data_IF_238963233010
#
_entry.id   IF_238963233010
#
_cell.length_a   1.000
_cell.length_b   1.000
_cell.length_c   1.000
_cell.angle_alpha   90.00
_cell.angle_beta   90.00
_cell.angle_gamma   90.00
#
_symmetry.space_group_name_H-M   'P 1'
#
loop_
_entity.id
_entity.type
_entity.pdbx_description
1 polymer ?
#
# COMPACT_ATOMS: atom_id res chain seq x y z
N UNK A 1 21.50 -13.29 18.24
CA UNK A 1 22.80 -12.36 17.26
C UNK A 1 22.02 -12.61 15.74
N UNK A 2 20.73 -11.90 15.38
CA UNK A 2 20.63 -11.81 14.00
C UNK A 2 21.25 -10.85 13.04
N UNK A 3 22.12 -11.15 12.02
CA UNK A 3 23.17 -10.14 11.55
C UNK A 3 22.26 -9.95 10.01
N UNK A 4 21.33 -9.28 9.82
CA UNK A 4 20.63 -8.86 8.58
C UNK A 4 21.58 -7.78 8.15
N UNK A 5 21.90 -7.92 7.41
CA UNK A 5 22.97 -7.01 6.77
C UNK A 5 22.60 -6.31 5.41
N UNK A 6 22.40 -4.88 5.42
CA UNK A 6 21.85 -3.93 4.51
C UNK A 6 20.76 -4.17 3.50
N UNK A 7 19.72 -4.15 3.48
CA UNK A 7 18.91 -3.70 2.33
C UNK A 7 19.67 -2.39 1.81
N UNK A 8 20.26 -3.36 0.62
CA UNK A 8 20.46 -1.89 -0.39
C UNK A 8 19.73 -1.14 -0.61
N UNK A 9 20.25 0.33 -0.75
CA UNK A 9 19.27 1.00 -0.97
C UNK A 9 19.35 1.40 -2.25
N UNK A 10 17.63 1.11 -2.50
CA UNK A 10 17.14 1.21 -4.09
C UNK A 10 15.74 2.55 -3.74
N UNK A 11 16.09 3.77 -3.83
CA UNK A 11 14.94 4.83 -3.87
C UNK A 11 13.88 4.21 -4.53
N UNK A 12 12.50 4.55 -4.21
CA UNK A 12 11.20 4.63 -4.56
C UNK A 12 11.44 5.52 -6.01
N UNK A 13 12.13 5.90 -6.38
CA UNK A 13 12.66 6.97 -7.57
C UNK A 13 13.10 5.66 -8.56
N UNK A 14 14.12 4.50 -8.61
CA UNK A 14 14.22 3.64 -9.46
C UNK A 14 13.73 2.63 -9.85
N UNK A 15 13.04 2.39 -9.48
CA UNK A 15 11.71 1.61 -9.65
C UNK A 15 10.85 2.23 -10.52
N UNK A 16 10.75 3.61 -10.46
CA UNK A 16 10.10 4.25 -11.56
C UNK A 16 10.59 4.66 -12.46
N UNK A 17 11.90 4.31 -12.70
CA UNK A 17 13.21 5.48 -13.55
C UNK A 17 13.13 3.79 -14.68
N UNK A 18 12.67 3.00 -14.37
CA UNK A 18 12.71 1.74 -15.60
C UNK A 18 11.03 1.01 -16.30
N UNK A 19 10.15 2.39 -15.81
CA UNK A 19 9.42 2.71 -16.79
C UNK A 19 8.88 3.69 -17.85
N UNK A 20 10.12 4.84 -17.57
CA UNK A 20 10.31 6.24 -18.60
C UNK A 20 10.96 5.62 -20.29
N UNK A 21 11.52 4.53 -20.33
CA UNK A 21 11.72 3.98 -21.86
C UNK A 21 11.05 3.57 -22.77
N UNK A 22 10.12 4.34 -22.82
CA UNK A 22 8.35 3.75 -23.74
C UNK A 22 8.02 5.16 -24.23
N UNK A 23 8.86 6.09 -24.00
CA UNK A 23 8.40 7.43 -25.09
C UNK A 23 9.40 8.36 -25.21
N UNK A 24 9.98 8.19 -26.90
CA UNK A 24 11.06 8.69 -27.58
C UNK A 24 10.37 8.68 -29.25
N UNK A 25 9.43 9.46 -29.75
CA UNK A 25 9.31 9.97 -30.99
C UNK A 25 9.16 11.42 -30.51
N UNK A 26 10.59 12.22 -30.83
CA UNK A 26 10.86 13.71 -31.43
C UNK A 26 9.54 14.30 -31.61
N UNK A 27 9.85 15.66 -31.35
CA UNK A 27 10.04 16.99 -31.76
C UNK A 27 9.34 17.19 -32.97
N UNK A 28 8.66 18.78 -32.91
CA UNK A 28 7.72 19.69 -34.12
C UNK A 28 7.19 20.84 -34.02
N UNK A 29 7.85 22.07 -33.88
CA UNK A 29 7.59 23.38 -34.08
C UNK A 29 5.96 23.66 -34.06
N UNK A 30 5.56 24.57 -33.63
CA UNK A 30 4.56 26.11 -33.62
C UNK A 30 3.92 26.30 -32.88
N UNK A 31 4.20 27.65 -32.58
CA UNK A 31 2.89 28.60 -31.61
C UNK A 31 2.02 28.65 -32.49
N UNK A 32 0.66 28.91 -31.65
CA UNK A 32 -0.35 29.69 -31.52
C UNK A 32 -1.52 28.88 -31.39
N UNK A 33 -2.08 29.98 -30.08
CA UNK A 33 -3.41 30.31 -30.27
C UNK A 33 -4.52 29.17 -30.40
N UNK A 34 -5.44 28.85 -28.88
CA UNK A 34 -6.53 28.51 -28.74
C UNK A 34 -7.54 27.63 -29.36
N UNK A 35 -7.49 26.80 -29.11
CA UNK A 35 -9.26 26.05 -28.37
C UNK A 35 -8.86 24.74 -27.99
N UNK A 36 -9.22 24.34 -26.88
CA UNK A 36 -8.74 23.05 -26.30
C UNK A 36 -10.33 22.48 -26.18
N UNK A 37 -10.28 21.65 -27.77
CA UNK A 37 -11.71 20.72 -27.68
C UNK A 37 -10.93 19.25 -26.80
N UNK A 38 -12.01 18.96 -25.80
CA UNK A 38 -11.30 17.55 -25.34
C UNK A 38 -11.09 16.40 -26.09
N UNK A 39 -10.21 16.27 -25.43
CA UNK A 39 -8.91 15.00 -26.18
C UNK A 39 -9.47 14.07 -25.15
N UNK A 40 -10.26 13.17 -25.91
CA UNK A 40 -10.93 11.50 -24.59
C UNK A 40 -9.41 10.78 -24.82
N UNK A 41 -8.81 10.72 -23.23
CA UNK A 41 -8.15 9.86 -22.83
C UNK A 41 -8.20 8.78 -22.63
N UNK A 42 -8.17 7.77 -23.87
CA UNK A 42 -8.11 6.85 -24.16
C UNK A 42 -7.14 6.20 -23.01
N UNK A 43 -7.95 5.24 -22.15
CA UNK A 43 -6.99 4.47 -21.48
C UNK A 43 -6.50 3.22 -22.10
N UNK A 44 -5.23 2.78 -22.72
CA UNK A 44 -5.49 1.79 -23.32
C UNK A 44 -5.75 0.52 -22.67
N UNK A 45 -7.23 -0.11 -22.77
CA UNK A 45 -7.49 -0.95 -21.72
C UNK A 45 -6.57 -2.03 -22.46
N UNK A 46 -6.09 -3.12 -21.44
CA UNK A 46 -5.27 -4.22 -21.87
C UNK A 46 -6.59 -5.57 -22.71
N UNK A 47 -5.90 -6.24 -23.66
CA UNK A 47 -6.62 -6.87 -24.79
C UNK A 47 -7.85 -7.86 -24.08
N UNK A 48 -7.50 -8.09 -22.74
CA UNK A 48 -8.49 -8.99 -22.15
C UNK A 48 -10.04 -8.47 -21.66
N UNK A 49 -10.02 -7.06 -21.90
CA UNK A 49 -11.48 -6.03 -21.86
C UNK A 49 -12.84 -6.68 -22.52
N UNK A 50 -12.34 -7.59 -24.06
CA UNK A 50 -13.34 -7.71 -24.51
C UNK A 50 -13.73 -8.80 -23.90
N UNK A 51 -15.52 -8.18 -23.64
CA UNK A 51 -16.21 -9.30 -23.42
C UNK A 51 -15.92 -10.26 -22.17
N UNK A 52 -16.35 -10.31 -20.97
CA UNK A 52 -16.19 -11.42 -19.70
C UNK A 52 -17.24 -11.25 -18.95
N UNK A 53 -18.23 -12.35 -18.69
CA UNK A 53 -19.83 -13.10 -18.18
C UNK A 53 -19.23 -12.01 -17.00
N UNK A 54 -20.54 -11.27 -16.22
CA UNK A 54 -20.28 -11.30 -14.59
C UNK A 54 -19.75 -11.75 -13.73
N UNK A 55 -20.16 -13.33 -13.95
CA UNK A 55 -19.54 -14.40 -13.20
C UNK A 55 -18.15 -15.01 -12.85
N UNK A 56 -17.07 -14.31 -13.82
CA UNK A 56 -15.61 -14.78 -13.52
C UNK A 56 -14.93 -14.05 -12.62
N UNK A 57 -15.27 -12.66 -11.95
CA UNK A 57 -14.76 -12.31 -11.17
C UNK A 57 -14.99 -13.10 -9.52
N UNK A 58 -16.16 -12.88 -9.49
CA UNK A 58 -16.68 -13.57 -8.43
C UNK A 58 -15.69 -15.38 -8.54
N UNK A 59 -15.81 -15.74 -9.42
CA UNK A 59 -15.62 -17.57 -9.11
C UNK A 59 -13.85 -17.11 -8.69
N UNK A 60 -13.31 -16.81 -9.74
CA UNK A 60 -11.64 -16.08 -8.88
C UNK A 60 -11.75 -15.56 -7.41
N UNK A 61 -12.46 -14.62 -6.89
CA UNK A 61 -12.59 -14.20 -5.96
C UNK A 61 -12.53 -15.07 -4.94
N UNK A 62 -14.00 -16.55 -5.00
CA UNK A 62 -14.49 -17.61 -4.16
C UNK A 62 -12.99 -18.87 -3.85
N UNK A 63 -12.15 -18.96 -5.29
CA UNK A 63 -11.08 -19.85 -5.06
C UNK A 63 -9.93 -19.21 -4.61
N UNK A 64 -9.80 -17.72 -5.00
CA UNK A 64 -8.91 -17.08 -3.96
C UNK A 64 -9.08 -17.09 -2.32
N UNK A 65 -10.48 -17.03 -2.03
CA UNK A 65 -10.68 -17.04 -0.55
C UNK A 65 -10.87 -18.43 0.19
N UNK A 66 -10.87 -19.51 -0.89
CA UNK A 66 -10.95 -20.75 -0.41
C UNK A 66 -9.46 -21.24 -0.42
N UNK A 67 -8.96 -20.63 -1.00
CA UNK A 67 -7.27 -21.35 -0.82
C UNK A 67 -6.94 -20.55 0.41
N UNK A 68 -7.00 -19.16 0.32
CA UNK A 68 -6.51 -18.65 1.70
C UNK A 68 -7.26 -19.25 2.82
N UNK A 69 -8.24 -19.80 3.05
CA UNK A 69 -8.95 -20.42 4.19
C UNK A 69 -7.89 -21.92 4.34
N UNK A 70 -7.65 -22.28 3.09
CA UNK A 70 -7.46 -23.97 3.45
C UNK A 70 -6.10 -23.71 3.66
N UNK A 71 -5.00 -22.97 3.58
CA UNK A 71 -3.85 -22.65 3.73
C UNK A 71 -3.49 -22.53 5.28
N UNK A 72 -4.51 -21.30 5.68
CA UNK A 72 -4.82 -21.24 7.00
C UNK A 72 -4.87 -22.91 8.37
N UNK A 73 -5.60 -23.57 8.04
CA UNK A 73 -5.90 -24.93 8.19
C UNK A 73 -5.19 -26.46 8.19
N UNK A 74 -3.89 -25.51 7.69
CA UNK A 74 -3.22 -26.50 6.58
C UNK A 74 -1.69 -26.93 7.92
N UNK A 75 -1.97 -28.18 8.38
CA UNK A 75 -1.24 -29.20 8.89
C UNK A 75 0.24 -28.53 8.74
N UNK A 76 1.12 -28.68 9.66
CA UNK A 76 2.65 -27.85 9.91
C UNK A 76 3.39 -28.69 9.23
N UNK A 77 3.03 -30.38 8.99
CA UNK A 77 3.81 -31.30 8.26
C UNK A 77 3.95 -30.97 6.66
N UNK A 78 2.90 -30.34 5.94
CA UNK A 78 2.42 -29.82 4.98
C UNK A 78 2.64 -28.68 4.49
N UNK A 79 2.81 -27.48 5.21
CA UNK A 79 3.02 -26.44 4.97
C UNK A 79 4.05 -25.91 3.94
N UNK A 80 5.71 -26.35 4.18
CA UNK A 80 6.69 -25.90 3.53
C UNK A 80 6.57 -26.43 1.78
N UNK A 81 6.19 -27.63 1.85
CA UNK A 81 5.41 -28.42 0.49
C UNK A 81 4.59 -27.62 -0.38
N UNK A 82 3.05 -27.04 0.46
CA UNK A 82 2.66 -26.75 -0.46
C UNK A 82 2.87 -24.95 -0.47
N UNK A 83 3.44 -24.91 0.03
CA UNK A 83 3.92 -22.90 0.00
C UNK A 83 5.29 -22.47 -0.88
N UNK A 84 5.80 -24.09 -0.69
CA UNK A 84 7.37 -23.86 -1.73
C UNK A 84 7.11 -24.24 -3.34
N UNK A 85 5.98 -25.33 -3.75
CA UNK A 85 5.64 -25.90 -4.78
C UNK A 85 4.78 -25.64 -5.28
N UNK A 86 3.06 -25.41 -4.79
CA UNK A 86 2.05 -25.32 -5.13
C UNK A 86 1.69 -23.82 -4.98
N UNK A 87 1.69 -22.72 -4.14
CA UNK A 87 1.75 -21.32 -4.32
C UNK A 87 2.83 -20.34 -4.32
N UNK A 88 2.82 -20.16 -5.73
CA UNK A 88 3.76 -18.95 -5.93
C UNK A 88 3.52 -17.49 -5.72
N UNK A 89 4.35 -17.18 -4.57
CA UNK A 89 4.23 -15.87 -4.29
C UNK A 89 4.06 -14.77 -5.34
N UNK A 90 5.28 -15.35 -6.74
CA UNK A 90 5.25 -14.51 -7.66
C UNK A 90 3.97 -14.23 -8.76
N UNK A 91 3.25 -15.33 -8.93
CA UNK A 91 2.09 -15.51 -9.79
C UNK A 91 0.68 -14.75 -8.69
N UNK A 92 1.19 -14.37 -7.51
CA UNK A 92 -0.68 -13.86 -6.76
C UNK A 92 0.47 -12.59 -6.51
N UNK A 93 1.54 -11.48 -6.91
CA UNK A 93 1.86 -10.51 -7.06
C UNK A 93 1.62 -9.81 -8.52
N UNK A 94 1.63 -10.86 -9.15
CA UNK A 94 1.20 -10.46 -10.48
C UNK A 94 -0.42 -10.54 -10.54
N UNK A 95 -1.08 -11.19 -10.22
CA UNK A 95 -2.84 -11.27 -9.52
C UNK A 95 -3.08 -10.10 -9.57
N UNK A 96 -2.38 -9.20 -8.37
CA UNK A 96 -2.76 -8.32 -7.68
C UNK A 96 -3.17 -7.00 -8.62
N UNK A 97 -2.46 -6.95 -9.98
CA UNK A 97 -3.42 -6.25 -11.00
C UNK A 97 -4.62 -7.06 -11.61
N UNK A 98 -5.20 -6.43 -11.09
CA UNK A 98 -6.39 -7.39 -11.38
C UNK A 98 -7.55 -6.42 -11.64
N UNK A 99 -8.06 -5.92 -12.29
CA UNK A 99 -9.24 -4.93 -12.61
C UNK A 99 -10.28 -4.94 -11.22
N UNK A 100 -11.04 -6.03 -11.11
CA UNK A 100 -11.83 -5.94 -9.99
C UNK A 100 -11.17 -5.85 -8.55
N UNK A 101 -11.72 -5.01 -7.79
CA UNK A 101 -11.19 -5.00 -6.39
C UNK A 101 -11.02 -6.19 -5.48
N UNK A 102 -12.48 -6.80 -5.48
CA UNK A 102 -12.66 -8.03 -4.92
C UNK A 102 -11.46 -9.06 -5.15
N UNK A 103 -10.93 -9.32 -6.33
CA UNK A 103 -10.07 -10.09 -6.67
C UNK A 103 -8.91 -9.90 -5.92
N UNK A 104 -8.23 -8.45 -6.39
CA UNK A 104 -7.31 -7.91 -5.47
C UNK A 104 -7.24 -8.26 -4.36
N UNK A 105 -8.52 -7.75 -3.79
CA UNK A 105 -8.41 -7.67 -2.12
C UNK A 105 -8.45 -9.14 -1.74
N UNK A 106 -8.74 -10.39 -2.07
CA UNK A 106 -8.78 -11.93 -2.26
C UNK A 106 -6.97 -12.16 -2.18
N UNK A 107 -6.80 -11.56 -3.09
CA UNK A 107 -4.91 -12.11 -3.50
C UNK A 107 -4.12 -11.53 -2.25
N UNK A 108 -4.82 -10.58 -1.79
CA UNK A 108 -3.79 -9.95 -0.57
C UNK A 108 -4.19 -10.19 0.84
N UNK A 109 -5.21 -10.76 0.51
CA UNK A 109 -5.54 -12.25 2.20
C UNK A 109 -5.09 -13.16 1.56
N UNK A 110 -4.91 -13.86 0.60
CA UNK A 110 -4.20 -15.29 0.59
C UNK A 110 -2.32 -14.90 0.41
N UNK A 111 -2.06 -13.35 -0.07
CA UNK A 111 -0.21 -13.60 0.35
C UNK A 111 -0.30 -13.43 1.96
N UNK A 112 -1.16 -12.70 3.02
CA UNK A 112 -1.28 -12.61 4.33
C UNK A 112 -1.55 -14.13 4.45
N UNK A 113 -2.29 -14.81 4.66
CA UNK A 113 -2.30 -16.20 4.99
C UNK A 113 -1.01 -17.05 4.26
N UNK A 114 -0.17 -16.62 3.10
CA UNK A 114 0.85 -17.27 2.84
C UNK A 114 2.04 -16.93 3.98
N UNK A 115 1.97 -15.56 4.30
CA UNK A 115 3.11 -15.21 4.86
C UNK A 115 2.99 -15.55 6.43
N UNK A 116 2.02 -15.91 6.93
CA UNK A 116 1.78 -16.48 8.57
C UNK A 116 1.81 -17.49 8.51
N UNK A 117 1.92 -18.59 7.25
CA UNK A 117 2.25 -19.55 7.37
C UNK A 117 4.03 -19.99 7.32
N UNK A 118 4.58 -19.25 6.58
CA UNK A 118 5.55 -19.71 5.85
C UNK A 118 6.57 -19.80 6.97
N UNK A 119 7.62 -20.31 6.37
CA UNK A 119 9.08 -20.53 7.15
C UNK A 119 9.83 -19.01 6.95
N UNK A 120 10.86 -19.44 7.64
CA UNK A 120 12.26 -18.22 7.60
C UNK A 120 12.59 -18.33 6.17
N UNK A 121 12.82 -19.46 5.67
CA UNK A 121 13.57 -19.27 4.39
C UNK A 121 12.26 -18.61 2.87
N UNK A 122 11.19 -18.45 3.27
CA UNK A 122 9.95 -18.68 1.84
C UNK A 122 10.03 -17.09 2.41
N UNK A 123 9.51 -16.66 3.53
CA UNK A 123 9.50 -15.05 4.13
C UNK A 123 10.86 -14.44 3.48
N UNK A 124 12.18 -14.75 3.77
CA UNK A 124 13.08 -14.30 3.40
C UNK A 124 13.32 -14.25 1.71
N UNK A 125 12.83 -15.15 1.11
CA UNK A 125 12.47 -15.15 -0.42
C UNK A 125 11.50 -13.68 -0.92
N UNK A 126 10.67 -14.03 -0.20
CA UNK A 126 9.63 -13.23 -0.52
C UNK A 126 10.15 -11.41 -0.17
N UNK A 127 10.70 -11.41 1.22
CA UNK A 127 11.37 -9.94 0.96
C UNK A 127 12.83 -9.58 -0.12
N UNK A 128 13.47 -10.48 -0.12
CA UNK A 128 14.35 -10.51 -1.26
C UNK A 128 13.88 -10.19 -3.00
N UNK A 129 12.74 -10.75 -2.73
CA UNK A 129 12.48 -10.09 -4.52
C UNK A 129 11.27 -9.00 -4.36
N UNK A 130 11.62 -8.37 -3.33
CA UNK A 130 10.81 -6.71 -3.27
C UNK A 130 9.08 -7.02 -3.34
N UNK A 131 8.58 -7.90 -2.83
CA UNK A 131 7.68 -8.41 -2.85
C UNK A 131 6.32 -7.13 -2.33
N UNK A 132 6.30 -7.28 -1.40
CA UNK A 132 5.76 -5.64 -0.96
C UNK A 132 5.95 -4.30 -1.91
N UNK A 133 6.53 -4.27 -2.21
CA UNK A 133 7.12 -3.20 -3.29
C UNK A 133 6.22 -3.36 -4.36
N UNK A 134 6.38 -4.50 -5.10
CA UNK A 134 6.31 -5.30 -6.01
C UNK A 134 4.57 -5.55 -6.21
N UNK A 135 3.72 -5.91 -4.84
CA UNK A 135 2.67 -5.58 -4.45
C UNK A 135 1.89 -4.00 -4.25
N UNK A 136 2.40 -3.39 -4.14
CA UNK A 136 2.37 -1.45 -3.60
C UNK A 136 2.19 -1.75 -5.25
N UNK A 137 3.43 -1.54 -5.98
CA UNK A 137 2.64 -1.44 -7.07
C UNK A 137 1.76 -1.44 -8.26
N UNK A 138 1.49 -2.75 -8.15
CA UNK A 138 0.25 -3.56 -8.74
C UNK A 138 -0.81 -2.76 -8.21
N UNK A 139 -1.32 -2.84 -6.63
CA UNK A 139 -2.44 -1.86 -6.13
C UNK A 139 -2.40 -0.66 -6.53
N UNK A 140 -1.40 0.26 -6.65
CA UNK A 140 -1.29 1.95 -6.80
C UNK A 140 -1.76 2.20 -7.70
N UNK A 141 -1.98 1.31 -8.54
CA UNK A 141 -2.39 1.42 -10.13
C UNK A 141 -3.99 2.04 -10.01
N UNK A 142 -4.72 1.83 -9.11
CA UNK A 142 -6.33 1.13 -8.85
C UNK A 142 -6.88 2.54 -7.77
N UNK A 143 -8.31 2.93 -7.99
CA UNK A 143 -8.63 3.27 -6.52
C UNK A 143 -8.46 2.40 -5.30
N UNK A 144 -8.25 2.79 -4.46
CA UNK A 144 -8.33 1.99 -3.04
C UNK A 144 -10.24 1.72 -2.43
N UNK A 145 -10.19 0.69 -1.12
CA UNK A 145 -11.08 0.59 -1.03
C UNK A 145 -11.25 -0.32 0.30
N UNK A 146 -11.96 -0.01 1.27
CA UNK A 146 -11.81 -0.16 2.71
C UNK A 146 -11.68 -1.54 3.38
N UNK A 147 -12.14 -2.38 2.25
CA UNK A 147 -11.74 -3.89 2.62
C UNK A 147 -9.98 -4.79 2.01
N UNK A 148 -10.10 -3.74 1.19
CA UNK A 148 -8.61 -3.62 0.44
C UNK A 148 -7.66 -2.93 1.44
N UNK A 149 -7.50 -2.18 1.99
CA UNK A 149 -6.97 -1.34 3.14
C UNK A 149 -6.94 -2.51 4.27
N UNK A 150 -7.81 -3.21 4.91
CA UNK A 150 -8.08 -3.87 5.78
C UNK A 150 -6.85 -5.03 5.98
N UNK A 151 -7.25 -5.65 4.36
CA UNK A 151 -6.60 -6.69 3.64
C UNK A 151 -5.51 -6.29 3.66
N UNK A 152 -4.44 -5.10 3.51
CA UNK A 152 -3.00 -4.64 3.75
C UNK A 152 -2.72 -4.63 4.80
N UNK A 153 -3.81 -4.09 6.29
CA UNK A 153 -3.55 -3.24 7.28
C UNK A 153 -2.97 -5.48 7.64
N UNK A 154 -3.87 -6.30 7.74
CA UNK A 154 -3.70 -7.36 8.32
C UNK A 154 -2.28 -7.86 7.84
N UNK A 155 -1.31 -7.44 6.82
CA UNK A 155 -0.27 -8.00 6.73
C UNK A 155 0.82 -7.60 7.93
N UNK A 156 0.33 -6.16 8.10
CA UNK A 156 1.30 -5.86 9.06
C UNK A 156 0.90 -6.54 10.65
N UNK A 157 -0.70 -6.44 11.18
CA UNK A 157 -1.37 -6.51 12.48
C UNK A 157 -1.49 -8.23 12.65
N UNK A 158 -1.29 -9.07 11.32
CA UNK A 158 -1.77 -10.27 11.42
C UNK A 158 -2.98 -10.41 11.83
N UNK A 159 -4.36 -9.64 12.42
CA UNK A 159 -5.22 -9.47 12.45
C UNK A 159 -6.08 -9.14 11.56
N UNK A 160 -7.27 -9.92 11.24
CA UNK A 160 -8.51 -9.27 10.07
C UNK A 160 -9.73 -8.85 11.39
N UNK A 161 -9.23 -7.17 10.92
CA UNK A 161 -9.89 -6.30 11.99
C UNK A 161 -10.54 -5.03 11.00
N UNK A 162 -11.87 -4.26 11.19
CA UNK A 162 -12.05 -3.02 10.70
C UNK A 162 -10.76 -1.92 10.30
N UNK A 163 -10.88 -1.10 9.45
CA UNK A 163 -10.05 0.15 9.26
C UNK A 163 -10.61 0.68 10.97
N UNK A 164 -11.96 1.35 11.06
CA UNK A 164 -12.18 1.93 12.42
C UNK A 164 -12.06 1.66 13.47
N UNK A 165 -12.20 -0.21 13.76
CA UNK A 165 -11.96 -0.39 15.28
C UNK A 165 -10.31 -0.61 14.96
N UNK A 166 -9.39 -0.49 14.18
CA UNK A 166 -7.59 -0.69 13.70
C UNK A 166 -7.52 0.62 14.60
N UNK A 167 -8.29 2.06 14.03
CA UNK A 167 -7.69 3.29 15.00
C UNK A 167 -8.16 3.19 16.29
N UNK A 168 -9.34 2.87 16.52
CA UNK A 168 -9.40 2.67 18.32
C UNK A 168 -8.62 1.77 18.40
N UNK A 169 -7.89 0.53 18.10
CA UNK A 169 -7.37 -0.09 18.54
C UNK A 169 -6.04 0.64 18.87
N UNK A 170 -5.33 1.47 18.17
CA UNK A 170 -3.83 2.08 18.30
C UNK A 170 -3.96 2.77 19.89
N UNK A 171 -4.96 2.70 20.76
CA UNK A 171 -4.55 2.87 22.18
C UNK A 171 -3.50 1.65 22.58
N UNK A 172 -2.77 1.88 23.31
CA UNK A 172 -1.72 2.10 24.27
C UNK A 172 -1.12 0.50 24.27
N UNK A 173 -2.49 -0.09 25.24
CA UNK A 173 -2.75 -1.56 25.87
C UNK A 173 -2.55 -2.62 24.64
N UNK A 174 -2.83 -2.13 23.27
CA UNK A 174 -2.72 -3.27 22.13
C UNK A 174 -1.37 -3.04 21.49
N UNK A 175 -0.94 -1.60 21.81
CA UNK A 175 0.57 -1.81 21.12
C UNK A 175 1.32 -2.47 21.87
N UNK A 176 1.13 -3.42 23.32
CA UNK A 176 1.29 -3.83 23.73
C UNK A 176 2.18 -5.41 23.52
N UNK A 177 1.02 -5.84 22.58
CA UNK A 177 0.75 -7.04 21.62
C UNK A 177 1.62 -7.01 20.48
N UNK A 178 1.92 -5.67 19.94
CA UNK A 178 2.39 -5.20 19.23
C UNK A 178 3.94 -4.60 19.62
N UNK A 179 4.29 -5.38 20.70
CA UNK A 179 5.57 -5.47 21.28
C UNK A 179 6.74 -5.24 20.55
N UNK A 180 7.19 -6.47 19.04
CA UNK A 180 7.66 -6.61 18.32
C UNK A 180 6.91 -6.71 17.06
N UNK A 181 7.22 -5.85 16.20
CA UNK A 181 6.46 -6.01 14.70
C UNK A 181 7.64 -6.78 14.16
N UNK A 182 7.45 -7.91 14.22
CA UNK A 182 8.25 -8.75 13.09
C UNK A 182 8.97 -8.18 11.88
N UNK A 183 10.86 -8.25 11.83
CA UNK A 183 10.67 -7.76 9.85
C UNK A 183 9.99 -7.60 8.93
N UNK A 184 9.38 -8.68 8.67
CA UNK A 184 8.25 -9.04 7.88
C UNK A 184 7.10 -8.25 8.05
N UNK A 185 6.45 -8.36 8.76
CA UNK A 185 5.78 -7.14 8.90
C UNK A 185 5.62 -5.78 8.95
N UNK A 186 6.85 -5.54 9.38
CA UNK A 186 7.17 -3.99 9.44
C UNK A 186 7.76 -3.55 7.96
N UNK A 187 8.08 -4.89 6.71
CA UNK A 187 8.63 -4.48 5.89
C UNK A 187 7.02 -4.26 5.09
N UNK A 188 5.71 -4.49 5.11
CA UNK A 188 4.87 -4.64 4.85
C UNK A 188 3.64 -3.51 4.52
N UNK A 189 4.55 -2.10 5.01
CA UNK A 189 3.80 -0.98 4.72
C UNK A 189 3.78 -0.46 3.47
N UNK A 190 4.77 -0.85 2.54
CA UNK A 190 4.41 -0.16 0.77
C UNK A 190 3.09 -0.13 0.21
N UNK A 191 2.64 -1.37 0.39
CA UNK A 191 1.18 -1.74 -0.06
C UNK A 191 0.05 -0.06 0.21
N UNK A 192 0.14 0.10 1.68
CA UNK A 192 -0.71 0.75 2.55
C UNK A 192 -0.37 2.28 1.79
N UNK A 193 1.11 2.60 1.91
CA UNK A 193 1.63 3.92 1.29
C UNK A 193 1.17 3.85 0.08
N UNK A 194 1.52 3.29 -1.12
CA UNK A 194 0.73 3.54 -2.70
C UNK A 194 -0.69 3.27 -2.53
N UNK A 195 -1.69 3.03 -1.93
CA UNK A 195 -3.04 3.19 -1.67
C UNK A 195 -3.77 4.64 -0.69
N UNK A 196 -2.96 5.16 0.46
CA UNK A 196 -2.68 6.25 0.63
C UNK A 196 -3.78 7.44 -0.33
N UNK A 197 -2.72 8.06 -1.34
CA UNK A 197 -2.89 8.68 -2.36
C UNK A 197 -4.43 8.47 -3.57
N UNK A 198 -4.81 7.07 -3.51
CA UNK A 198 -5.75 6.57 -4.05
C UNK A 198 -6.88 6.37 -2.62
N UNK A 199 -6.92 6.93 -1.39
CA UNK A 199 -8.27 6.50 -0.84
C UNK A 199 -8.78 8.11 -0.64
N UNK A 200 -8.40 8.99 -1.51
CA UNK A 200 -8.96 10.89 -1.43
C UNK A 200 -10.06 11.30 -1.71
N UNK A 201 -11.08 9.74 -2.66
CA UNK A 201 -12.14 9.94 -2.99
C UNK A 201 -13.04 9.46 -2.16
N UNK A 202 -12.78 9.18 -0.95
CA UNK A 202 -13.79 8.81 0.30
C UNK A 202 -12.82 9.37 1.46
N UNK A 203 -13.22 10.45 2.10
CA UNK A 203 -12.97 11.01 3.21
C UNK A 203 -12.11 10.19 4.65
N UNK A 204 -13.29 9.90 4.71
CA UNK A 204 -13.18 9.00 5.93
C UNK A 204 -12.27 7.66 5.65
N UNK A 205 -12.13 7.17 4.50
CA UNK A 205 -11.10 6.19 4.56
C UNK A 205 -9.90 6.43 4.44
N UNK A 206 -9.54 8.15 3.99
CA UNK A 206 -8.55 8.67 3.92
C UNK A 206 -7.69 9.26 5.32
N UNK A 207 -8.80 9.72 6.25
CA UNK A 207 -8.44 9.76 7.23
C UNK A 207 -8.42 8.83 8.45
N UNK A 208 -8.88 7.48 8.38
CA UNK A 208 -8.45 6.82 8.94
C UNK A 208 -7.43 6.20 8.66
N UNK A 209 -6.79 5.66 7.08
CA UNK A 209 -5.46 5.52 7.11
C UNK A 209 -4.19 6.57 7.45
N UNK A 210 -4.50 7.73 7.56
CA UNK A 210 -3.89 8.79 7.74
C UNK A 210 -3.52 8.65 9.36
N UNK A 211 -4.64 8.49 9.74
CA UNK A 211 -4.56 8.49 11.75
C UNK A 211 -3.67 6.95 12.05
N UNK A 212 -4.01 5.68 11.26
CA UNK A 212 -3.33 4.63 11.58
C UNK A 212 -2.55 5.00 11.23
N UNK A 213 -1.41 5.03 9.91
CA UNK A 213 -0.07 5.32 9.58
C UNK A 213 0.54 6.51 10.65
N UNK A 214 0.03 7.46 11.21
CA UNK A 214 0.63 8.44 12.08
C UNK A 214 0.95 7.62 13.42
N UNK A 215 -0.18 6.75 13.71
CA UNK A 215 -0.17 6.10 15.25
C UNK A 215 0.92 5.14 14.89
N UNK A 216 1.26 4.46 13.99
CA UNK A 216 2.29 3.24 13.67
C UNK A 216 3.81 4.04 14.01
N UNK A 217 3.37 5.24 13.03
CA UNK A 217 4.87 6.04 13.15
C UNK A 217 5.10 6.68 14.84
N UNK A 218 4.10 7.24 15.21
CA UNK A 218 4.63 7.53 16.56
C UNK A 218 4.71 6.47 17.64
N UNK A 219 4.20 5.43 18.08
CA UNK A 219 4.22 4.97 18.86
C UNK A 219 4.90 3.08 18.45
N UNK A 220 5.42 3.04 17.46
CA UNK A 220 5.70 1.86 17.16
C UNK A 220 7.50 2.17 16.72
N UNK A 221 8.13 2.18 17.25
CA UNK A 221 9.86 2.39 16.98
C UNK A 221 10.28 1.74 15.78
N UNK A 222 9.89 0.50 15.13
CA UNK A 222 10.25 -0.14 14.34
C UNK A 222 9.66 0.04 13.40
N UNK A 223 8.56 0.10 13.37
CA UNK A 223 7.16 1.01 12.07
C UNK A 223 7.63 2.64 11.26
N UNK A 224 8.50 3.24 12.80
CA UNK A 224 8.85 4.64 12.27
C UNK A 224 9.83 4.30 10.81
N UNK A 225 10.80 3.66 11.40
CA UNK A 225 12.35 3.56 10.75
C UNK A 225 11.49 3.02 8.93
N UNK A 226 10.51 1.70 8.87
CA UNK A 226 10.43 1.31 7.43
C UNK A 226 9.00 2.21 6.93
N UNK A 227 8.56 3.14 7.55
CA UNK A 227 7.61 4.25 7.22
C UNK A 227 8.46 5.03 6.78
N UNK A 228 9.51 5.60 6.89
CA UNK A 228 9.86 6.43 6.46
C UNK A 228 11.08 6.24 4.66
N UNK A 229 11.48 4.89 5.46
CA UNK A 229 12.60 4.12 4.71
C UNK A 229 11.20 3.95 3.14
N UNK A 230 10.24 3.85 3.30
CA UNK A 230 9.12 3.42 2.37
C UNK A 230 8.71 4.24 1.64
N UNK A 231 9.07 5.36 1.84
CA UNK A 231 8.49 7.12 1.08
C UNK A 231 7.46 7.12 1.69
N UNK A 232 7.53 7.05 3.44
CA UNK A 232 6.35 7.92 3.85
C UNK A 232 5.96 9.53 3.20
N UNK A 233 7.38 10.33 3.55
CA UNK A 233 7.10 12.01 3.14
C UNK A 233 6.51 12.20 1.48
N UNK A 234 7.35 11.27 0.77
CA UNK A 234 6.55 11.40 -0.86
C UNK A 234 5.33 11.15 -0.68
N UNK A 235 4.63 9.92 -0.53
CA UNK A 235 3.29 9.93 0.10
C UNK A 235 2.37 10.59 0.29
N UNK A 236 2.77 11.24 1.48
CA UNK A 236 1.71 12.79 1.88
C UNK A 236 1.76 13.65 0.99
N UNK A 237 3.18 14.27 0.54
CA UNK A 237 3.18 15.33 -0.76
C UNK A 237 1.87 14.48 -1.99
N UNK A 238 2.35 13.53 -2.49
CA UNK A 238 1.59 12.72 -3.45
C UNK A 238 0.21 13.01 -3.02
N UNK A 239 -0.31 12.87 -1.69
CA UNK A 239 -1.86 12.99 -1.39
C UNK A 239 -2.24 14.01 -1.14
N UNK A 240 -1.49 15.15 -0.53
CA UNK A 240 -1.64 16.47 -0.90
C UNK A 240 -2.22 16.94 -2.05
N UNK A 241 -1.40 16.64 -3.06
CA UNK A 241 -1.35 16.86 -4.73
C UNK A 241 -2.87 16.40 -5.16
N UNK A 242 -3.31 15.44 -4.72
CA UNK A 242 -3.80 14.49 -5.42
C UNK A 242 -5.48 14.80 -4.75
N UNK A 243 -5.27 15.58 -3.34
CA UNK A 243 -6.40 16.30 -2.72
C UNK A 243 -6.55 17.66 -3.17
N UNK A 244 -5.49 18.38 -3.21
CA UNK A 244 -5.75 19.80 -4.16
C UNK A 244 -6.56 19.84 -5.51
N UNK A 245 -6.21 19.13 -6.35
CA UNK A 245 -6.99 18.62 -7.45
C UNK A 245 -8.10 17.74 -7.23
N UNK A 246 -8.69 17.33 -6.45
CA UNK A 246 -9.80 16.88 -6.00
C UNK A 246 -10.54 18.25 -5.54
N UNK A 247 -10.18 19.29 -4.67
CA UNK A 247 -10.82 21.01 -4.56
C UNK A 247 -11.12 21.62 -5.49
N UNK A 248 -10.26 21.48 -6.34
CA UNK A 248 -10.19 22.57 -8.03
C UNK A 248 -11.54 22.15 -8.39
N UNK A 249 -11.36 20.48 -8.68
CA UNK A 249 -12.58 20.38 -9.26
C UNK A 249 -14.06 20.41 -8.76
N UNK A 250 -14.16 20.48 -7.22
CA UNK A 250 -15.28 20.56 -6.78
C UNK A 250 -15.77 21.98 -5.93
N UNK A 251 -14.72 23.13 -6.94
CA UNK A 251 -15.26 24.20 -6.49
C UNK A 251 -16.70 24.66 -7.18
N UNK A 252 -17.56 23.88 -7.72
CA UNK A 252 -19.04 24.41 -7.34
C UNK A 252 -20.13 23.51 -6.01
N UNK A 253 -19.95 23.05 -5.63
CA UNK A 253 -20.05 22.16 -4.66
C UNK A 253 -19.82 22.26 -3.14
N UNK A 254 -20.94 22.34 -1.90
CA UNK A 254 -20.81 22.37 -0.74
C UNK A 254 -19.97 21.42 0.40
N UNK A 255 -19.35 20.44 -0.42
CA UNK A 255 -18.29 19.72 -0.27
C UNK A 255 -17.26 20.02 0.61
N UNK A 256 -16.47 21.30 0.42
CA UNK A 256 -15.26 22.20 0.56
C UNK A 256 -15.11 21.71 2.39
N UNK A 257 -15.95 21.59 3.66
CA UNK A 257 -15.61 21.64 5.10
C UNK A 257 -14.84 20.05 5.31
N UNK A 258 -15.64 18.89 4.44
CA UNK A 258 -14.86 17.72 4.26
C UNK A 258 -13.33 17.20 3.83
N UNK A 259 -12.86 18.09 3.17
CA UNK A 259 -11.58 17.99 2.34
C UNK A 259 -10.56 18.64 3.38
N UNK A 260 -10.74 19.51 4.21
CA UNK A 260 -10.50 20.28 4.94
C UNK A 260 -9.79 19.02 6.19
N UNK A 261 -10.53 17.81 6.45
CA UNK A 261 -9.74 17.17 7.08
C UNK A 261 -8.59 16.25 7.24
N UNK A 262 -9.02 15.83 6.21
CA UNK A 262 -7.79 15.20 5.42
C UNK A 262 -6.15 15.90 5.38
N UNK A 263 -6.54 17.45 4.98
CA UNK A 263 -5.41 18.23 4.96
C UNK A 263 -4.99 18.32 6.57
N UNK A 264 -5.35 18.68 7.24
CA UNK A 264 -5.50 19.05 8.58
C UNK A 264 -4.38 17.79 9.07
N UNK A 265 -5.46 16.74 9.13
CA UNK A 265 -4.26 15.12 8.98
C UNK A 265 -2.98 15.30 8.44
N UNK A 266 -2.97 15.39 7.30
CA UNK A 266 -1.68 15.30 7.02
C UNK A 266 -0.62 16.33 7.32
N UNK A 267 -0.91 17.72 7.40
CA UNK A 267 -0.34 18.77 8.53
C UNK A 267 0.67 18.33 9.44
N UNK A 268 -0.74 17.56 10.42
CA UNK A 268 -0.49 17.49 11.51
C UNK A 268 0.83 15.87 11.54
N UNK A 269 0.53 15.19 10.52
CA UNK A 269 1.69 14.05 10.55
C UNK A 269 2.86 14.55 10.03
N UNK A 270 2.89 15.65 9.08
CA UNK A 270 3.95 16.13 8.91
C UNK A 270 4.89 17.14 9.50
N UNK A 271 3.99 17.74 10.87
CA UNK A 271 4.26 18.37 12.27
C UNK A 271 5.08 17.48 13.18
N UNK A 272 4.55 16.35 12.86
CA UNK A 272 5.06 14.69 13.77
C UNK A 272 6.43 14.34 13.37
N UNK A 273 6.75 14.41 12.14
CA UNK A 273 7.68 14.15 11.40
C UNK A 273 9.05 14.78 11.84
N UNK A 274 8.70 15.86 11.29
CA UNK A 274 9.66 17.10 11.56
C UNK A 274 10.22 17.14 12.97
N UNK A 275 8.78 17.24 14.03
CA UNK A 275 9.60 17.71 14.99
C UNK A 275 9.84 16.13 16.00
N UNK A 276 9.79 14.90 15.65
CA UNK A 276 10.99 14.00 15.91
C UNK A 276 12.10 13.94 15.11
N UNK A 277 12.24 14.52 13.88
CA UNK A 277 13.63 14.55 13.11
C UNK A 277 14.36 15.79 13.84
N UNK A 278 13.95 16.82 14.06
CA UNK A 278 14.73 18.00 15.08
C UNK A 278 15.46 17.32 16.34
N UNK A 279 14.03 16.95 17.15
CA UNK A 279 15.03 16.36 18.53
C UNK A 279 16.11 14.92 18.61
N UNK A 280 15.42 14.06 17.33
CA UNK A 280 16.58 13.32 17.12
C UNK A 280 17.91 13.27 16.62
N UNK A 281 18.03 14.67 15.75
CA UNK A 281 19.36 15.44 15.55
C UNK A 281 20.35 16.13 16.56
N UNK A 282 19.14 16.61 17.99
CA UNK A 282 20.13 17.07 18.94
C UNK A 282 21.40 16.12 19.83
N UNK A 283 20.35 15.03 19.65
CA UNK A 283 21.38 13.52 20.88
C UNK A 283 22.31 13.55 20.47
N UNK A 284 22.92 13.37 18.94
CA UNK A 284 24.11 12.71 18.18
C UNK A 284 25.06 13.75 18.13
N UNK A 285 25.29 15.16 18.70
CA UNK A 285 25.94 15.86 18.52
C UNK A 285 26.80 16.39 19.79
N UNK A 286 26.16 15.78 21.10
CA UNK A 286 26.37 15.83 22.51
C UNK A 286 27.31 14.74 22.94
N UNK A 287 27.89 13.88 22.41
CA UNK A 287 28.13 12.66 23.19
C UNK A 287 29.55 12.74 22.45
#
# INVERSE_FOLDING_TARGET
MCNFYCLQKTSFSDLVGSVSDMSVITDGLGVDGHNVSTADCKRVVPPWSKEEGPCKPLVVEGLLLLLRDTLLVLPDSMSHQVLNYIVRAEALLVMANHYDVRVRTAVVKVIAAYLQRAGDEEANRFLKTHGFYLLANQLGQYLASAELLEACISLITRCSTTLEDMVEMASPLVAFEIECLGCLQAAAFPPLLALLPKSIHEVSMAHNLIVFLQNMYSKVPQASRFLRDGGLLETLVKTLVAQAHQCLQLQKSPDKIKHDVVLEDIRLFLVSIVSESVSSAGTHHMQ
#
